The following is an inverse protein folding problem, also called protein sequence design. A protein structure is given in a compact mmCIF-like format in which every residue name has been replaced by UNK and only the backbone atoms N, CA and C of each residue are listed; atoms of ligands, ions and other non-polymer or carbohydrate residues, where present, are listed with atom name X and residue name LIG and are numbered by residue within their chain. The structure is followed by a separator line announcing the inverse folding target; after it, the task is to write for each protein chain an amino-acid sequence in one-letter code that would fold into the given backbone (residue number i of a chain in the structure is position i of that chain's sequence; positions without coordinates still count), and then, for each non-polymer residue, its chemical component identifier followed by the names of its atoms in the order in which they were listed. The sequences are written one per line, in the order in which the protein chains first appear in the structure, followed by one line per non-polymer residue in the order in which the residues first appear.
data_IF_522518100075
#
_entry.id   IF_522518100075
#
_cell.length_a   1.000
_cell.length_b   1.000
_cell.length_c   1.000
_cell.angle_alpha   90.00
_cell.angle_beta   90.00
_cell.angle_gamma   90.00
#
_symmetry.space_group_name_H-M   'P 1'
#
loop_
_entity.id
_entity.type
_entity.pdbx_description
1 polymer ?
#
# COMPACT_ATOMS: atom_id res chain seq x y z
N UNK A 1 12.87 -3.93 -17.29
CA UNK A 1 10.47 -4.32 -16.82
C UNK A 1 10.89 -5.55 -16.58
N UNK A 2 10.56 -6.42 -15.86
CA UNK A 2 11.00 -7.39 -15.07
C UNK A 2 9.38 -8.26 -16.11
N UNK A 3 9.71 -9.66 -16.06
CA UNK A 3 8.69 -10.25 -16.96
C UNK A 3 8.06 -11.17 -15.84
N UNK A 4 7.90 -10.69 -14.79
CA UNK A 4 6.77 -10.55 -13.70
C UNK A 4 6.28 -9.53 -13.82
N UNK A 5 6.30 -8.44 -14.07
CA UNK A 5 5.61 -7.59 -14.14
C UNK A 5 4.65 -7.34 -15.43
N UNK A 6 5.17 -8.14 -16.44
CA UNK A 6 5.08 -8.29 -17.79
C UNK A 6 3.55 -9.01 -17.83
N UNK A 7 4.22 -10.28 -17.13
CA UNK A 7 3.14 -11.31 -16.46
C UNK A 7 1.89 -10.88 -16.06
N UNK A 8 2.02 -10.01 -15.03
CA UNK A 8 0.86 -9.35 -14.35
C UNK A 8 0.29 -8.53 -15.19
N UNK A 9 0.72 -7.76 -15.73
CA UNK A 9 -0.06 -6.77 -16.71
C UNK A 9 -1.14 -7.56 -17.92
N UNK A 10 -0.68 -8.48 -18.33
CA UNK A 10 -0.93 -9.56 -19.31
C UNK A 10 -2.10 -10.09 -18.29
N UNK A 11 -2.02 -10.89 -17.32
CA UNK A 11 -3.22 -11.54 -16.56
C UNK A 11 -4.48 -10.11 -16.24
N UNK A 12 -3.73 -9.09 -15.83
CA UNK A 12 -4.87 -8.02 -16.23
C UNK A 12 -5.23 -7.58 -17.03
N UNK A 13 -4.41 -7.67 -18.12
CA UNK A 13 -5.66 -7.63 -19.77
C UNK A 13 -6.62 -8.42 -19.76
N UNK A 14 -5.81 -9.31 -19.78
CA UNK A 14 -7.05 -10.22 -20.25
C UNK A 14 -8.55 -10.80 -19.12
N UNK A 15 -8.23 -10.21 -18.20
CA UNK A 15 -9.05 -10.12 -17.24
C UNK A 15 -10.01 -9.03 -17.77
N UNK A 16 -9.30 -7.96 -18.05
CA UNK A 16 -10.31 -6.30 -18.00
C UNK A 16 -10.89 -6.39 -19.25
N UNK A 17 -11.05 -7.70 -19.94
CA UNK A 17 -11.87 -7.56 -21.56
C UNK A 17 -13.30 -8.27 -21.10
N UNK A 18 -13.60 -8.78 -19.45
CA UNK A 18 -14.88 -9.93 -18.98
C UNK A 18 -15.37 -9.07 -17.80
N UNK A 19 -14.04 -8.38 -17.23
CA UNK A 19 -15.28 -7.70 -16.14
C UNK A 19 -15.56 -5.98 -16.60
N UNK A 20 -16.50 -5.76 -15.62
CA UNK A 20 -17.27 -4.43 -15.78
C UNK A 20 -16.24 -3.41 -15.50
N UNK A 21 -15.89 -2.43 -16.03
CA UNK A 21 -15.03 -1.22 -16.22
C UNK A 21 -14.99 -0.61 -15.14
N UNK A 22 -16.10 -0.67 -14.13
CA UNK A 22 -16.38 -0.09 -13.07
C UNK A 22 -15.84 -0.72 -11.55
N UNK A 23 -15.89 -2.44 -11.93
CA UNK A 23 -14.58 -3.45 -10.86
C UNK A 23 -13.28 -3.05 -11.21
N UNK A 24 -13.03 -2.83 -12.56
CA UNK A 24 -11.63 -2.55 -12.76
C UNK A 24 -11.56 -1.72 -12.09
N UNK A 25 -12.13 -0.33 -12.11
CA UNK A 25 -11.75 1.03 -11.19
C UNK A 25 -11.67 1.09 -9.93
N UNK A 26 -12.03 0.08 -9.10
CA UNK A 26 -12.19 -0.41 -7.53
C UNK A 26 -10.67 -0.85 -7.61
N UNK A 27 -10.38 -1.93 -8.08
CA UNK A 27 -9.00 -2.63 -7.96
C UNK A 27 -7.89 -2.03 -7.87
N UNK A 28 -8.37 -0.56 -9.22
CA UNK A 28 -6.83 0.06 -9.45
C UNK A 28 -6.94 1.41 -8.76
N UNK A 29 -8.32 1.55 -7.95
CA UNK A 29 -8.67 2.83 -7.49
C UNK A 29 -8.03 2.50 -5.88
N UNK A 30 -8.04 1.69 -5.30
CA UNK A 30 -8.56 1.47 -4.07
C UNK A 30 -7.26 1.79 -2.90
N UNK A 31 -6.02 2.22 -3.37
CA UNK A 31 -5.15 3.31 -3.04
C UNK A 31 -4.33 4.06 -3.68
N UNK A 32 -4.47 5.35 -3.06
CA UNK A 32 -3.97 6.88 -4.32
C UNK A 32 -2.42 7.17 -4.10
N UNK A 33 -1.55 6.07 -3.30
CA UNK A 33 0.09 6.19 -3.32
C UNK A 33 0.45 4.65 -3.21
N UNK A 34 1.21 4.25 -3.42
CA UNK A 34 2.40 2.95 -3.29
C UNK A 34 3.50 3.20 -3.23
N UNK A 35 4.27 3.10 -1.85
CA UNK A 35 5.40 3.08 -1.45
C UNK A 35 6.16 1.85 -0.84
N UNK A 36 7.48 1.62 -1.68
CA UNK A 36 7.74 0.19 -1.81
C UNK A 36 9.18 0.89 -0.93
N UNK A 37 9.33 0.35 0.49
CA UNK A 37 9.98 0.69 1.11
C UNK A 37 11.12 -0.02 1.33
N UNK A 38 11.20 -1.24 0.65
CA UNK A 38 12.09 -2.43 0.25
C UNK A 38 13.96 -1.50 -0.04
N UNK A 39 13.33 -0.69 -1.25
CA UNK A 39 14.46 -0.05 -1.87
C UNK A 39 14.72 1.56 -1.32
N UNK A 40 14.41 1.12 0.09
CA UNK A 40 14.66 2.94 0.81
C UNK A 40 15.67 2.37 2.20
N UNK A 41 16.64 3.40 2.27
CA UNK A 41 17.36 2.68 3.51
C UNK A 41 16.24 2.94 4.88
N UNK A 42 16.80 2.18 5.79
CA UNK A 42 15.54 1.80 6.85
C UNK A 42 14.99 3.11 8.00
N UNK A 43 16.45 4.48 7.53
CA UNK A 43 15.85 5.41 8.95
C UNK A 43 15.13 6.64 7.73
N UNK A 44 14.95 6.58 6.60
CA UNK A 44 14.70 6.77 5.93
C UNK A 44 12.93 6.74 5.70
N UNK A 45 12.67 5.56 5.46
CA UNK A 45 11.49 5.03 5.45
C UNK A 45 10.30 5.48 6.69
N UNK A 46 10.26 6.08 7.64
CA UNK A 46 8.88 6.25 8.70
C UNK A 46 9.11 7.76 8.17
N UNK A 47 10.23 8.30 7.92
CA UNK A 47 10.07 10.00 7.52
C UNK A 47 9.26 9.98 6.60
N UNK A 48 9.21 8.99 5.20
CA UNK A 48 9.06 9.45 4.17
C UNK A 48 7.53 9.09 4.23
N UNK A 49 6.94 7.64 5.17
CA UNK A 49 5.42 7.40 5.53
C UNK A 49 4.79 8.39 5.87
N UNK A 50 5.11 9.44 7.22
CA UNK A 50 4.95 10.39 7.52
C UNK A 50 4.72 11.85 6.94
N UNK A 51 5.39 11.61 5.90
CA UNK A 51 5.40 13.05 5.41
C UNK A 51 3.86 12.77 4.04
N UNK A 52 4.15 11.73 3.73
CA UNK A 52 2.88 10.87 2.87
C UNK A 52 1.75 11.23 3.18
N UNK A 53 2.04 10.94 4.43
CA UNK A 53 0.68 10.59 5.52
C UNK A 53 -0.31 11.75 5.72
N UNK A 54 0.41 12.67 5.84
CA UNK A 54 0.31 14.07 5.99
C UNK A 54 -0.83 14.53 4.75
N UNK A 55 0.21 14.18 3.87
CA UNK A 55 -0.77 14.98 2.62
C UNK A 55 -1.76 14.43 1.73
N UNK A 56 -2.31 13.05 2.42
CA UNK A 56 -3.32 12.24 2.16
C UNK A 56 -5.01 13.06 2.83
N UNK A 57 -5.79 12.79 1.64
CA UNK A 57 -7.58 12.81 2.34
C UNK A 57 -7.90 12.47 2.75
N UNK A 58 -8.52 12.21 3.52
CA UNK A 58 -9.46 11.54 3.78
C UNK A 58 -10.36 10.73 3.45
N UNK A 59 -10.46 9.07 3.16
CA UNK A 59 -11.04 8.33 2.34
C UNK A 59 -9.51 8.05 1.78
N UNK A 60 -8.60 8.54 1.41
CA UNK A 60 -7.56 8.09 0.63
C UNK A 60 -6.33 6.82 1.55
N UNK A 61 -5.43 6.62 0.72
CA UNK A 61 -4.97 4.86 1.12
C UNK A 61 -3.61 5.39 0.77
N UNK A 62 -2.89 4.69 1.76
CA UNK A 62 -1.14 4.55 0.82
C UNK A 62 -1.17 3.13 1.14
N UNK A 63 -0.38 2.38 -0.04
CA UNK A 63 0.22 1.07 0.10
C UNK A 63 1.57 1.44 0.68
N UNK A 64 1.87 0.58 1.60
CA UNK A 64 3.56 -0.08 2.00
C UNK A 64 3.51 -1.01 1.84
N UNK A 65 4.97 -1.46 0.87
CA UNK A 65 5.88 -2.70 1.09
C UNK A 65 6.61 -2.60 1.67
N UNK A 66 7.24 -3.57 2.76
CA UNK A 66 8.56 -4.03 3.20
C UNK A 66 8.85 -5.16 3.46
N UNK A 67 9.98 -4.96 3.80
CA UNK A 67 10.65 -6.52 3.81
C UNK A 67 11.05 -7.11 5.06
N UNK A 68 9.97 -6.59 6.54
CA UNK A 68 10.07 -7.24 7.53
C UNK A 68 8.47 -7.01 8.19
N UNK A 69 7.76 -7.22 8.99
CA UNK A 69 6.68 -7.15 9.62
C UNK A 69 6.49 -5.48 9.68
N UNK A 70 5.65 -4.58 9.44
CA UNK A 70 5.39 -3.20 9.93
C UNK A 70 5.01 -2.50 11.33
N UNK A 71 5.06 -4.11 12.07
CA UNK A 71 4.14 -3.86 13.71
C UNK A 71 4.54 -2.80 14.90
N UNK A 72 6.06 -2.29 14.81
CA UNK A 72 6.86 -0.93 15.63
C UNK A 72 6.04 0.53 14.63
N UNK A 73 6.09 0.31 13.27
CA UNK A 73 5.29 1.39 12.85
C UNK A 73 3.54 1.47 12.79
N UNK A 74 2.90 0.30 12.99
CA UNK A 74 1.67 0.28 13.70
C UNK A 74 1.68 0.88 14.77
N UNK A 75 2.33 0.28 16.06
CA UNK A 75 2.73 1.05 17.33
C UNK A 75 2.34 2.46 17.49
N UNK A 76 3.54 2.84 16.37
CA UNK A 76 3.78 4.57 16.61
C UNK A 76 2.22 5.23 16.01
N UNK A 77 1.43 4.84 15.03
CA UNK A 77 0.44 5.28 14.25
C UNK A 77 -0.51 4.98 15.53
N UNK A 78 -0.56 4.17 16.33
CA UNK A 78 -1.57 3.83 17.02
C UNK A 78 -1.68 5.01 18.78
N UNK A 79 -0.18 5.59 18.64
CA UNK A 79 -0.37 6.32 19.60
C UNK A 79 -0.20 7.76 19.18
N UNK A 80 0.31 8.24 18.07
CA UNK A 80 0.57 9.67 17.67
C UNK A 80 -1.01 9.98 16.72
N UNK A 81 -1.69 8.69 16.06
CA UNK A 81 -2.77 9.09 15.16
C UNK A 81 -3.45 8.16 15.59
N UNK A 82 -4.10 8.35 17.11
CA UNK A 82 -5.43 7.76 17.28
C UNK A 82 -6.53 7.41 16.48
N UNK A 83 -6.91 6.77 16.56
CA UNK A 83 -9.03 6.78 15.79
C UNK A 83 -8.67 7.69 14.17
N UNK A 84 -7.46 8.08 13.34
CA UNK A 84 -7.76 8.41 12.66
C UNK A 84 -7.13 7.26 11.34
N UNK A 85 -6.87 6.26 11.48
CA UNK A 85 -6.63 5.53 10.54
C UNK A 85 -7.53 4.35 10.49
N UNK A 86 -7.14 3.68 9.37
CA UNK A 86 -7.51 2.28 9.25
C UNK A 86 -6.41 0.86 8.54
N UNK A 87 -5.82 0.24 9.63
CA UNK A 87 -4.25 -0.43 8.94
C UNK A 87 -5.15 -2.19 7.96
N UNK A 88 -4.46 -2.35 7.31
CA UNK A 88 -5.11 -3.54 6.63
C UNK A 88 -4.05 -4.13 5.73
N UNK A 89 -3.63 -5.35 6.70
CA UNK A 89 -2.54 -6.50 6.10
C UNK A 89 -3.26 -6.86 4.77
N UNK A 90 -1.93 -6.89 3.74
CA UNK A 90 -2.33 -7.46 2.22
C UNK A 90 -2.11 -8.73 2.10
N UNK A 91 -0.83 -8.45 2.48
CA UNK A 91 0.40 -9.93 2.57
C UNK A 91 1.19 -10.07 3.88
N UNK A 92 1.27 -10.70 4.53
CA UNK A 92 1.49 -10.95 5.66
C UNK A 92 3.13 -11.83 5.53
N UNK A 93 4.10 -12.00 5.11
CA UNK A 93 5.11 -12.42 4.71
C UNK A 93 5.34 -13.50 3.93
N UNK A 94 6.38 -14.62 4.29
CA UNK A 94 7.63 -14.48 4.74
C UNK A 94 8.29 -13.38 3.34
N UNK A 95 8.33 -13.22 2.38
CA UNK A 95 9.40 -12.05 1.44
C UNK A 95 8.56 -11.07 1.24
N UNK A 96 7.69 -10.69 1.34
CA UNK A 96 6.57 -9.27 1.40
C UNK A 96 6.00 -8.76 2.38
N UNK A 97 5.41 -7.73 2.99
CA UNK A 97 4.67 -7.32 4.07
C UNK A 97 4.32 -6.13 3.03
N UNK A 98 2.64 -6.46 2.93
CA UNK A 98 1.86 -5.30 2.37
C UNK A 98 0.73 -4.76 3.06
N UNK A 99 0.93 -3.41 3.47
CA UNK A 99 -0.17 -2.93 4.30
C UNK A 99 -0.74 -2.21 3.54
N UNK A 100 -1.75 -1.81 3.77
CA UNK A 100 -3.12 -0.42 3.29
C UNK A 100 -3.47 0.25 4.60
N UNK A 101 -3.48 1.58 4.86
CA UNK A 101 -3.01 2.54 5.35
C UNK A 101 -4.05 3.45 4.62
N UNK A 102 -5.41 3.62 5.31
CA UNK A 102 -6.41 4.54 5.04
C UNK A 102 -6.43 5.75 5.99
N UNK A 103 -6.76 6.85 5.44
CA UNK A 103 -7.03 8.01 6.25
C UNK A 103 -8.39 8.21 6.58
N UNK A 104 -9.03 8.29 7.60
CA UNK A 104 -10.51 8.11 7.85
C UNK A 104 -11.14 9.73 7.77
#
# INVERSE_FOLDING_TARGET
MNKDKIKKLKDILERAESADPEELKKEVSEFSIELDLRTMPPFERHIKIFEIWDTLKPGKTMRIINDHDPKPLHYQFEIELPDTYIWNYRENGPKDWVVDITRK
#
